data_IF_094878551896
#
_entry.id   IF_094878551896
#
_cell.length_a   1.000
_cell.length_b   1.000
_cell.length_c   1.000
_cell.angle_alpha   90.00
_cell.angle_beta   90.00
_cell.angle_gamma   90.00
#
_symmetry.space_group_name_H-M   'P 1'
#
loop_
_entity.id
_entity.type
_entity.pdbx_description
1 polymer ?
#
# COMPACT_ATOMS: atom_id res chain seq x y z
N UNK A 1 15.04 9.22 -23.15
CA UNK A 1 14.77 7.86 -23.66
C UNK A 1 14.39 6.76 -22.58
N UNK A 2 13.19 5.67 -23.60
CA UNK A 2 12.72 5.09 -22.65
C UNK A 2 13.38 3.86 -22.39
N UNK A 3 13.89 3.51 -20.93
CA UNK A 3 14.53 2.15 -21.03
C UNK A 3 13.74 1.02 -20.99
N UNK A 4 14.39 -0.15 -21.98
CA UNK A 4 14.23 -1.48 -22.27
C UNK A 4 13.80 -2.09 -21.21
N UNK A 5 12.60 -3.05 -21.21
CA UNK A 5 12.86 -3.93 -20.24
C UNK A 5 14.20 -5.16 -20.31
N UNK A 6 14.79 -5.29 -21.48
CA UNK A 6 16.27 -5.45 -20.96
C UNK A 6 17.46 -4.73 -20.00
N UNK A 7 17.46 -3.83 -20.41
CA UNK A 7 18.15 -2.34 -19.32
C UNK A 7 17.41 -3.01 -18.20
N UNK A 8 16.01 -3.03 -17.62
CA UNK A 8 15.66 -2.93 -16.49
C UNK A 8 15.83 -4.50 -16.07
N UNK A 9 15.89 -5.24 -16.37
CA UNK A 9 16.49 -6.22 -15.95
C UNK A 9 18.13 -6.82 -15.26
N UNK A 10 18.72 -5.86 -16.13
CA UNK A 10 20.50 -5.66 -15.83
C UNK A 10 20.40 -4.89 -14.60
N UNK A 11 19.17 -4.45 -14.00
CA UNK A 11 19.33 -3.42 -12.45
C UNK A 11 18.64 -3.81 -11.69
N UNK A 12 18.00 -5.41 -11.88
CA UNK A 12 16.75 -5.58 -11.21
C UNK A 12 17.14 -6.24 -9.69
N UNK A 13 18.79 -6.55 -9.38
CA UNK A 13 19.45 -6.54 -8.17
C UNK A 13 19.36 -5.28 -7.45
N UNK A 14 19.34 -4.34 -7.97
CA UNK A 14 19.16 -2.96 -7.33
C UNK A 14 17.97 -2.67 -6.83
N UNK A 15 16.71 -2.75 -8.30
CA UNK A 15 15.03 -2.87 -7.87
C UNK A 15 14.75 -3.49 -6.78
N UNK A 16 15.12 -4.98 -6.21
CA UNK A 16 14.93 -6.12 -5.58
C UNK A 16 15.35 -5.40 -4.24
N UNK A 17 16.66 -4.93 -4.06
CA UNK A 17 17.46 -4.24 -2.58
C UNK A 17 16.61 -2.89 -2.16
N UNK A 18 15.95 -2.04 -3.25
CA UNK A 18 15.16 -0.94 -2.84
C UNK A 18 14.53 -1.55 -1.65
N UNK A 19 13.22 -2.68 -1.97
CA UNK A 19 12.11 -3.13 -1.08
C UNK A 19 12.56 -3.62 0.18
N UNK A 20 13.72 -4.52 0.04
CA UNK A 20 14.75 -4.96 1.12
C UNK A 20 14.72 -3.72 2.39
N UNK A 21 14.98 -2.23 1.14
CA UNK A 21 15.62 -1.29 2.49
C UNK A 21 14.35 -0.66 2.83
N UNK A 22 13.36 -0.89 2.26
CA UNK A 22 12.21 -0.21 2.86
C UNK A 22 12.00 -0.77 4.36
N UNK A 23 12.94 -1.41 5.19
CA UNK A 23 12.48 -2.05 6.19
C UNK A 23 13.83 -2.26 6.80
N UNK A 24 14.91 -1.22 6.31
CA UNK A 24 15.89 -0.99 7.00
C UNK A 24 15.54 0.35 8.42
N UNK A 25 16.71 -0.23 9.55
CA UNK A 25 16.59 0.13 11.24
C UNK A 25 16.95 1.99 10.38
N UNK A 26 17.49 2.27 9.60
CA UNK A 26 17.95 3.50 9.26
C UNK A 26 16.36 4.20 8.82
N UNK A 27 15.74 4.69 9.46
CA UNK A 27 14.61 5.42 9.16
C UNK A 27 14.88 6.74 8.31
N UNK A 28 16.27 7.35 7.85
CA UNK A 28 16.43 7.96 6.98
C UNK A 28 16.55 7.14 5.47
N UNK A 29 17.61 6.22 5.49
CA UNK A 29 17.48 5.26 4.51
C UNK A 29 15.98 4.64 4.10
N UNK A 30 15.20 4.00 5.03
CA UNK A 30 13.71 3.48 5.37
C UNK A 30 13.00 4.58 4.54
N UNK A 31 12.80 5.73 4.63
CA UNK A 31 11.85 6.45 4.26
C UNK A 31 12.51 6.85 3.18
N UNK A 32 13.63 6.87 2.31
CA UNK A 32 14.02 7.31 0.91
C UNK A 32 13.48 6.24 0.26
N UNK A 33 13.93 4.95 0.88
CA UNK A 33 13.30 3.70 0.03
C UNK A 33 12.43 4.09 -0.53
N UNK A 34 11.17 3.90 0.50
CA UNK A 34 10.38 3.88 0.40
C UNK A 34 9.15 5.06 -1.05
N UNK A 35 10.00 6.00 -0.53
CA UNK A 35 9.54 7.08 -1.62
C UNK A 35 9.99 6.58 -2.78
N UNK A 36 11.58 6.31 -3.00
CA UNK A 36 12.07 5.98 -4.42
C UNK A 36 10.90 4.74 -4.83
N UNK A 37 10.52 3.47 -4.13
CA UNK A 37 9.92 2.75 -4.20
C UNK A 37 8.23 3.59 -4.98
N UNK A 38 7.69 4.48 -4.11
CA UNK A 38 6.05 4.34 -4.71
C UNK A 38 6.52 4.98 -5.81
N UNK A 39 7.30 5.94 -7.17
CA UNK A 39 7.84 6.75 -7.93
C UNK A 39 8.26 4.89 -8.83
N UNK A 40 8.77 4.25 -8.08
CA UNK A 40 9.32 2.92 -9.10
C UNK A 40 7.99 2.23 -9.74
N UNK A 41 7.61 1.31 -8.53
CA UNK A 41 6.55 0.70 -8.53
C UNK A 41 5.22 1.89 -9.29
N UNK A 42 4.91 2.73 -9.62
CA UNK A 42 3.91 3.37 -10.59
C UNK A 42 4.49 3.26 -12.01
N UNK A 43 5.95 3.53 -11.91
CA UNK A 43 6.44 3.35 -13.39
C UNK A 43 6.22 1.95 -13.75
N UNK A 44 6.55 1.06 -12.91
CA UNK A 44 6.20 -0.19 -13.66
C UNK A 44 5.25 -0.94 -14.20
N UNK A 45 4.38 -0.79 -13.32
CA UNK A 45 3.03 -0.92 -13.30
C UNK A 45 2.74 -0.05 -15.28
N UNK A 46 2.75 1.33 -15.16
CA UNK A 46 2.04 2.38 -16.34
C UNK A 46 2.91 1.70 -17.36
N UNK A 47 3.73 1.19 -17.64
CA UNK A 47 4.46 0.38 -18.46
C UNK A 47 4.64 -0.97 -18.73
N UNK A 48 3.99 -1.60 -18.23
CA UNK A 48 3.77 -2.74 -17.93
C UNK A 48 2.65 -3.12 -17.76
N UNK A 49 1.47 -2.39 -18.18
CA UNK A 49 0.24 -2.68 -17.49
C UNK A 49 -0.74 -3.79 -18.33
N UNK A 50 -0.29 -4.48 -18.97
CA UNK A 50 -1.47 -5.77 -19.86
C UNK A 50 -1.53 -6.75 -18.70
N UNK A 51 -2.78 -7.58 -18.57
CA UNK A 51 -3.04 -8.31 -17.43
C UNK A 51 -2.31 -9.41 -17.62
N UNK A 52 -1.71 -10.01 -18.48
CA UNK A 52 -1.10 -10.92 -17.99
C UNK A 52 0.56 -10.53 -17.08
N UNK A 53 0.75 -9.64 -17.33
CA UNK A 53 1.92 -8.69 -16.77
C UNK A 53 2.41 -8.50 -15.04
N UNK A 54 1.28 -9.06 -14.20
CA UNK A 54 1.23 -8.80 -12.68
C UNK A 54 1.88 -9.45 -12.06
N UNK A 55 2.45 -10.71 -12.65
CA UNK A 55 3.71 -11.93 -11.97
C UNK A 55 4.97 -11.24 -13.04
N UNK A 56 4.78 -10.11 -13.62
CA UNK A 56 6.14 -9.63 -14.68
C UNK A 56 6.56 -8.62 -13.79
N UNK A 57 5.67 -7.92 -13.72
CA UNK A 57 5.77 -6.92 -12.47
C UNK A 57 6.30 -7.31 -10.84
N UNK A 58 5.43 -8.44 -10.50
CA UNK A 58 6.65 -8.97 -9.40
C UNK A 58 7.64 -9.10 -9.31
N UNK A 59 7.97 -10.11 -10.78
CA UNK A 59 9.75 -10.37 -10.96
C UNK A 59 10.52 -9.42 -11.01
N UNK A 60 9.78 -8.63 -11.35
CA UNK A 60 10.94 -7.28 -11.99
C UNK A 60 11.16 -6.54 -10.24
N UNK A 61 10.02 -6.24 -9.76
CA UNK A 61 10.23 -5.71 -8.72
C UNK A 61 10.82 -6.22 -7.43
N UNK A 62 10.49 -7.18 -7.31
CA UNK A 62 11.13 -8.12 -6.13
C UNK A 62 11.78 -9.51 -6.35
N UNK A 63 11.35 -9.99 -7.57
CA UNK A 63 11.61 -11.17 -7.80
C UNK A 63 10.52 -12.77 -7.15
N UNK A 64 10.23 -13.41 -8.56
CA UNK A 64 8.83 -14.21 -7.68
C UNK A 64 9.78 -15.21 -6.75
N UNK A 65 10.50 -15.37 -6.85
CA UNK A 65 11.77 -16.37 -6.00
C UNK A 65 10.94 -15.66 -4.50
N UNK A 66 11.37 -14.53 -4.24
CA UNK A 66 11.75 -13.86 -2.62
C UNK A 66 10.33 -13.20 -2.31
N UNK A 67 9.40 -13.17 -3.27
CA UNK A 67 8.26 -12.44 -3.32
C UNK A 67 7.12 -12.60 -2.28
N UNK A 68 7.38 -13.86 -1.72
CA UNK A 68 6.67 -14.04 0.14
C UNK A 68 6.95 -13.63 1.10
N UNK A 69 8.76 -13.94 0.94
CA UNK A 69 9.16 -13.24 2.18
C UNK A 69 9.23 -11.97 2.48
N UNK A 70 9.99 -11.01 1.02
CA UNK A 70 10.09 -9.62 1.06
C UNK A 70 8.76 -8.91 1.47
N UNK A 71 7.44 -9.67 0.78
CA UNK A 71 6.51 -8.48 0.93
C UNK A 71 5.97 -8.58 2.16
N UNK A 72 5.70 -9.86 2.73
CA UNK A 72 5.63 -10.23 4.60
C UNK A 72 6.34 -9.06 5.17
N UNK A 73 7.78 -8.77 5.24
CA UNK A 73 8.54 -8.33 6.27
C UNK A 73 8.26 -6.73 5.70
N UNK A 74 7.88 -5.94 4.09
CA UNK A 74 7.21 -4.98 3.94
C UNK A 74 5.89 -4.51 4.43
N UNK A 75 5.20 -5.77 4.60
CA UNK A 75 3.70 -4.94 4.96
C UNK A 75 3.88 -4.97 6.75
N UNK A 76 4.59 -5.83 7.10
CA UNK A 76 4.67 -5.70 8.38
C UNK A 76 5.65 -4.46 9.00
N UNK A 77 6.48 -4.00 8.38
CA UNK A 77 7.36 -2.50 8.28
C UNK A 77 6.18 -1.37 8.37
N UNK A 78 5.45 -2.03 7.10
CA UNK A 78 3.85 -0.55 6.65
C UNK A 78 3.32 -0.74 7.91
N UNK A 79 2.65 -1.63 8.54
CA UNK A 79 1.80 -1.80 9.20
C UNK A 79 2.31 -1.56 10.59
N UNK A 80 3.98 -1.64 10.50
CA UNK A 80 4.38 -0.78 11.91
C UNK A 80 4.42 0.62 12.11
N UNK A 81 4.65 1.27 11.02
CA UNK A 81 4.22 3.04 10.42
C UNK A 81 3.14 3.42 10.71
N UNK A 82 2.30 2.57 10.47
CA UNK A 82 0.51 3.25 10.47
C UNK A 82 0.36 2.88 12.01
N UNK A 83 0.56 1.67 12.58
CA UNK A 83 -0.09 1.15 13.98
C UNK A 83 1.25 2.04 15.02
N UNK A 84 2.24 2.68 15.29
CA UNK A 84 2.96 3.37 16.06
C UNK A 84 3.30 4.83 16.17
N UNK A 85 3.98 5.18 16.91
CA UNK A 85 4.53 6.52 16.58
C UNK A 85 5.16 6.96 15.98
N UNK A 86 4.68 7.31 14.69
CA UNK A 86 5.66 8.08 13.87
C UNK A 86 4.88 9.54 13.25
N UNK A 87 6.26 10.24 13.12
CA UNK A 87 5.57 11.14 12.32
C UNK A 87 4.23 11.15 10.91
N UNK A 88 3.41 12.15 11.06
CA UNK A 88 2.20 12.23 10.25
C UNK A 88 2.59 12.19 8.75
N UNK A 89 4.46 12.52 8.27
CA UNK A 89 4.65 12.64 7.19
C UNK A 89 4.85 10.99 6.24
N UNK A 90 4.85 10.52 7.66
CA UNK A 90 5.55 8.67 7.25
C UNK A 90 4.47 8.10 7.13
N UNK A 91 3.41 8.33 8.02
CA UNK A 91 2.33 7.55 8.27
C UNK A 91 1.40 8.25 6.14
N UNK A 92 1.39 9.28 5.88
CA UNK A 92 1.04 9.27 4.66
C UNK A 92 1.92 8.82 3.59
N UNK A 93 3.76 8.90 3.49
CA UNK A 93 3.92 8.43 2.90
C UNK A 93 4.05 6.68 2.66
N UNK A 94 3.46 6.01 4.13
CA UNK A 94 2.83 4.84 3.74
C UNK A 94 1.44 4.13 3.09
N UNK A 95 0.34 5.01 3.46
CA UNK A 95 -0.40 5.14 2.75
C UNK A 95 -0.82 5.45 1.36
N UNK A 96 0.18 6.17 0.76
CA UNK A 96 0.69 6.35 -0.28
C UNK A 96 0.86 5.34 -1.18
N UNK A 97 1.94 4.51 -0.62
CA UNK A 97 2.65 3.38 -0.94
C UNK A 97 1.70 2.57 -1.33
N UNK A 98 0.86 2.06 -0.61
CA UNK A 98 -0.50 1.52 -0.65
C UNK A 98 -1.14 1.43 -1.16
N UNK A 99 -1.59 2.63 -1.62
CA UNK A 99 -2.86 3.16 -2.75
C UNK A 99 -2.12 2.87 -4.09
N UNK A 100 -0.46 3.27 -3.91
CA UNK A 100 0.05 3.11 -5.60
C UNK A 100 0.03 1.63 -5.61
N UNK A 101 0.17 0.82 -4.98
CA UNK A 101 -0.16 -0.72 -4.98
C UNK A 101 -1.51 -1.05 -5.66
N UNK A 102 -2.13 -0.55 -4.55
CA UNK A 102 -3.89 -1.26 -4.96
C UNK A 102 -4.67 -0.51 -6.20
N UNK A 103 -4.23 0.82 -6.55
CA UNK A 103 -4.76 1.55 -8.19
C UNK A 103 -3.93 1.14 -9.33
N UNK A 104 -2.46 0.17 -9.25
CA UNK A 104 -1.86 0.26 -10.22
C UNK A 104 -2.15 -0.59 -11.01
N UNK A 105 -3.17 -1.21 -11.20
CA UNK A 105 -4.15 -2.24 -12.28
C UNK A 105 -5.39 -1.78 -12.46
N UNK A 106 -5.83 -1.30 -13.57
CA UNK A 106 -7.39 -1.01 -13.82
C UNK A 106 -8.21 -1.83 -13.43
N UNK A 107 -8.41 -3.59 -12.96
CA UNK A 107 -8.93 -4.61 -12.80
C UNK A 107 -8.07 -4.77 -11.12
N UNK A 108 -8.59 -4.13 -10.13
CA UNK A 108 -7.87 -4.90 -9.11
C UNK A 108 -7.95 -6.59 -8.34
N UNK A 109 -8.76 -6.81 -9.04
CA UNK A 109 -8.92 -8.54 -8.69
C UNK A 109 -7.73 -9.59 -9.41
N UNK A 110 -6.70 -8.61 -10.48
CA UNK A 110 -5.81 -9.22 -11.25
C UNK A 110 -4.68 -8.99 -10.66
N UNK A 111 -4.47 -7.77 -9.85
CA UNK A 111 -3.10 -7.49 -9.19
C UNK A 111 -2.77 -8.26 -7.99
N UNK A 112 -1.66 -9.24 -8.39
CA UNK A 112 -0.86 -10.49 -7.88
C UNK A 112 -0.49 -9.95 -6.33
N UNK A 113 -0.04 -8.78 -6.32
CA UNK A 113 0.73 -8.06 -5.27
C UNK A 113 -0.20 -8.16 -4.35
N UNK A 114 -1.57 -7.76 -4.24
CA UNK A 114 -3.11 -7.31 -3.79
C UNK A 114 -2.76 -8.87 -2.50
N UNK A 115 -2.80 -10.07 -3.12
CA UNK A 115 -2.68 -11.40 -2.25
C UNK A 115 -1.92 -11.17 -1.55
N UNK A 116 -0.77 -10.39 -1.32
CA UNK A 116 0.13 -10.50 -0.14
C UNK A 116 -0.06 -9.62 0.81
N UNK A 117 -1.17 -8.22 0.24
CA UNK A 117 -1.68 -7.24 1.45
C UNK A 117 -2.57 -7.93 2.24
N UNK A 118 -3.39 -9.01 1.71
CA UNK A 118 -4.22 -10.01 2.20
C UNK A 118 -4.26 -11.10 3.35
N UNK A 119 -2.78 -11.88 2.85
CA UNK A 119 -2.05 -12.84 3.66
C UNK A 119 -1.39 -12.43 5.05
N UNK A 120 -0.87 -10.79 4.83
CA UNK A 120 0.09 -10.50 5.85
C UNK A 120 -1.11 -9.41 6.66
N UNK A 121 -2.34 -8.86 6.57
CA UNK A 121 -2.94 -8.41 7.31
C UNK A 121 -2.66 -7.04 7.67
N UNK A 122 -2.54 -5.75 6.33
CA UNK A 122 -2.94 -4.44 7.03
C UNK A 122 -4.01 -4.05 7.16
N UNK A 123 -5.20 -4.76 7.59
CA UNK A 123 -6.56 -4.21 8.20
C UNK A 123 -6.34 -3.63 9.44
N UNK A 124 -5.45 -4.22 10.52
CA UNK A 124 -5.55 -3.74 11.42
C UNK A 124 -5.03 -2.58 11.72
N UNK A 125 -4.00 -2.41 10.94
CA UNK A 125 -2.98 -1.16 11.00
C UNK A 125 -4.12 0.26 10.43
N UNK A 126 -4.53 -0.14 9.26
CA UNK A 126 -5.11 0.48 8.05
C UNK A 126 -6.86 0.75 9.37
N UNK A 127 -7.41 0.53 10.03
CA UNK A 127 -8.53 0.75 10.94
C UNK A 127 -8.11 1.62 12.07
N UNK A 128 -6.90 1.09 12.49
CA UNK A 128 -6.35 1.99 13.99
C UNK A 128 -6.36 3.18 13.39
N UNK A 129 -6.16 3.70 12.27
CA UNK A 129 -6.03 5.57 11.45
C UNK A 129 -7.36 5.84 12.09
N UNK A 130 -8.87 5.36 12.15
CA UNK A 130 -9.74 5.89 12.37
C UNK A 130 -10.35 6.05 13.78
N UNK A 131 -9.48 5.48 14.66
CA UNK A 131 -9.49 5.71 16.04
C UNK A 131 -9.38 7.00 16.52
N UNK A 132 -8.30 7.40 16.41
CA UNK A 132 -8.17 8.90 17.14
C UNK A 132 -8.64 10.27 16.16
N UNK A 133 -9.08 11.26 16.58
CA UNK A 133 -9.80 12.43 16.08
C UNK A 133 -8.36 12.89 15.16
N UNK A 134 -7.36 13.29 15.41
CA UNK A 134 -6.02 13.69 15.14
C UNK A 134 -5.45 12.42 13.83
N UNK A 135 -5.18 11.41 13.90
CA UNK A 135 -4.97 10.53 13.45
C UNK A 135 -5.82 10.66 11.76
N UNK A 136 -7.27 10.41 12.24
CA UNK A 136 -8.25 10.69 10.85
C UNK A 136 -8.61 11.97 10.37
N UNK A 137 -7.84 13.36 11.05
CA UNK A 137 -7.65 14.42 9.87
C UNK A 137 -7.05 14.37 8.91
N UNK A 138 -6.01 13.58 9.26
CA UNK A 138 -4.74 13.44 8.52
C UNK A 138 -4.30 12.34 7.88
N UNK A 139 -5.31 11.66 8.30
CA UNK A 139 -4.73 9.66 7.18
C UNK A 139 -6.28 9.23 7.17
N UNK A 140 -7.07 9.48 7.82
CA UNK A 140 -8.77 8.98 7.13
C UNK A 140 -8.71 8.35 5.99
N UNK A 141 -8.66 9.80 5.19
CA UNK A 141 -9.35 9.93 4.04
C UNK A 141 -8.67 8.78 3.23
N UNK A 142 -7.26 8.94 2.98
CA UNK A 142 -6.62 7.44 2.27
C UNK A 142 -6.62 6.20 2.87
N UNK A 143 -6.82 5.98 4.26
CA UNK A 143 -6.71 4.94 4.75
C UNK A 143 -8.46 4.12 4.43
N UNK A 144 -9.67 4.91 4.45
CA UNK A 144 -10.57 5.09 4.01
C UNK A 144 -10.86 4.13 2.57
N UNK A 145 -10.46 5.27 1.42
CA UNK A 145 -9.95 4.25 0.25
C UNK A 145 -9.04 3.45 -0.01
N UNK A 146 -7.97 3.05 1.11
CA UNK A 146 -7.45 1.63 1.10
C UNK A 146 -8.05 0.84 1.42
N UNK A 147 -9.06 0.96 2.12
CA UNK A 147 -10.01 -0.15 3.05
C UNK A 147 -11.06 -0.32 1.92
N UNK A 148 -11.85 0.73 1.08
CA UNK A 148 -13.03 0.43 0.44
C UNK A 148 -12.10 -0.46 -1.45
N UNK A 149 -10.71 -0.33 -1.25
CA UNK A 149 -10.34 -0.77 -2.29
C UNK A 149 -10.18 -2.33 -2.64
N UNK A 150 -9.90 -2.43 -0.90
CA UNK A 150 -9.18 -3.75 0.08
C UNK A 150 -10.88 -4.80 -0.13
N UNK A 151 -11.51 -3.85 0.05
CA UNK A 151 -12.95 -5.03 0.33
C UNK A 151 -13.54 -4.80 -0.27
N UNK A 152 -13.48 -4.85 -1.41
CA UNK A 152 -14.43 -4.83 -2.71
C UNK A 152 -13.44 -6.16 -3.40
N UNK A 153 -12.78 -6.54 -2.70
CA UNK A 153 -12.43 -8.29 -3.11
C UNK A 153 -12.73 -9.10 -1.88
N UNK A 154 -11.77 -9.28 -0.74
CA UNK A 154 -12.02 -10.48 0.59
C UNK A 154 -12.28 -9.49 1.76
N UNK A 155 -11.52 -8.24 1.64
CA UNK A 155 -11.92 -7.67 3.10
C UNK A 155 -13.09 -7.71 3.78
N UNK A 156 -14.54 -7.35 2.98
CA UNK A 156 -15.63 -7.23 3.02
C UNK A 156 -16.01 -8.11 4.35
N UNK A 157 -15.34 -9.26 4.62
CA UNK A 157 -16.13 -10.32 5.50
C UNK A 157 -15.27 -9.79 7.12
N UNK A 158 -14.10 -9.33 6.78
CA UNK A 158 -13.41 -8.59 8.04
C UNK A 158 -14.21 -7.07 8.53
N UNK A 159 -14.51 -6.69 7.74
CA UNK A 159 -15.38 -5.52 7.65
C UNK A 159 -16.72 -5.60 8.21
N UNK A 160 -17.33 -6.59 7.80
CA UNK A 160 -18.62 -7.11 8.52
C UNK A 160 -18.63 -7.39 9.64
N UNK A 161 -17.75 -7.70 9.80
CA UNK A 161 -17.61 -8.53 11.59
C UNK A 161 -16.71 -7.43 12.41
N UNK A 162 -16.59 -6.20 12.08
CA UNK A 162 -15.77 -4.96 12.83
C UNK A 162 -16.84 -4.73 13.66
N UNK A 163 -17.17 -5.06 14.86
CA UNK A 163 -17.67 -4.51 16.23
C UNK A 163 -16.86 -3.68 17.35
N UNK A 164 -17.00 -2.56 16.42
CA UNK A 164 -15.88 -1.51 17.01
C UNK A 164 -17.05 0.02 17.09
N UNK A 165 -17.43 0.42 17.61
CA UNK A 165 -18.39 1.86 17.41
C UNK A 165 -17.42 3.06 17.07
N UNK A 166 -16.70 3.29 17.52
CA UNK A 166 -15.48 4.11 17.96
C UNK A 166 -15.09 4.24 16.40
N UNK A 167 -14.74 3.21 15.86
CA UNK A 167 -13.49 2.69 14.10
C UNK A 167 -14.97 3.40 13.19
N UNK A 168 -16.29 2.51 13.45
CA UNK A 168 -17.30 2.44 12.56
C UNK A 168 -17.81 3.99 12.50
N UNK A 169 -17.96 4.86 14.09
CA UNK A 169 -18.30 6.15 13.61
C UNK A 169 -17.14 7.25 12.91
N UNK A 170 -16.15 7.09 13.47
CA UNK A 170 -14.63 7.03 12.45
C UNK A 170 -15.29 7.33 11.37
N UNK A 171 -15.26 6.57 10.22
CA UNK A 171 -14.97 5.68 9.25
C UNK A 171 -16.86 6.53 8.92
N UNK A 172 -17.75 6.37 9.62
CA UNK A 172 -18.73 7.20 8.81
C UNK A 172 -18.40 9.04 9.04
N UNK A 173 -18.15 9.13 9.87
CA UNK A 173 -17.61 10.84 9.58
C UNK A 173 -16.69 11.37 8.51
N UNK A 174 -15.66 10.34 8.18
CA UNK A 174 -14.62 10.91 6.69
C UNK A 174 -15.68 10.23 5.83
N UNK A 175 -16.06 9.27 5.50
CA UNK A 175 -17.30 9.33 3.98
C UNK A 175 -18.38 10.48 4.14
N UNK A 176 -18.77 10.97 5.48
CA UNK A 176 -19.35 11.36 5.51
C UNK A 176 -19.15 13.73 4.58
N UNK A 177 -18.16 13.47 5.44
CA UNK A 177 -17.19 14.53 4.50
C UNK A 177 -16.32 14.23 3.24
N UNK A 178 -16.20 13.07 3.01
CA UNK A 178 -15.97 13.09 1.56
C UNK A 178 -17.29 13.58 0.66
N UNK A 179 -18.27 12.82 0.80
CA UNK A 179 -19.60 12.98 0.07
C UNK A 179 -19.94 14.84 0.20
N UNK A 180 -19.57 15.27 1.26
CA UNK A 180 -20.04 16.66 1.50
C UNK A 180 -19.53 17.29 0.62
N UNK A 181 -18.09 17.28 -0.04
CA UNK A 181 -16.92 17.42 -0.69
C UNK A 181 -17.61 17.49 -2.36
N UNK A 182 -18.06 15.99 -2.57
CA UNK A 182 -18.05 15.50 -3.79
C UNK A 182 -19.48 16.11 -4.59
N UNK A 183 -20.36 17.22 -3.18
CA UNK A 183 -21.99 17.37 -3.81
C UNK A 183 -21.39 19.24 -4.10
N UNK A 184 -20.45 19.62 -3.43
CA UNK A 184 -20.52 20.93 -3.97
C UNK A 184 -19.43 21.67 -5.35
#
# INVERSE_FOLDING_TARGET
>A
MAMSLSNLMQIKANVNNLFIQCCDDNMIRNINALQTSCVLVQSIYCKHSSSDSSIEVVDILIGVDAADCQMRNLIECLCKFLSEEYPVSVKNLCLKFILIILTSIDNISQNVMLEYFMLNSIFEALVSTFFHPDAREHHGYDAAVALALLAANLYVIKLSVLDNEIILNGLGHIISAILTEYIK
#
